data_IF_637441910408
#
_entry.id   IF_637441910408
#
_cell.length_a   1.000
_cell.length_b   1.000
_cell.length_c   1.000
_cell.angle_alpha   90.00
_cell.angle_beta   90.00
_cell.angle_gamma   90.00
#
_symmetry.space_group_name_H-M   'P 1'
#
loop_
_entity.id
_entity.type
_entity.pdbx_description
1 polymer ?
#
# COMPACT_ATOMS: atom_id res chain seq x y z
N UNK A 1 10.83 50.91 -15.47
CA UNK A 1 10.75 49.94 -14.53
C UNK A 1 10.99 48.34 -14.88
N UNK A 2 11.95 48.09 -14.32
CA UNK A 2 11.85 46.71 -14.55
C UNK A 2 11.16 45.99 -13.64
N UNK A 3 10.08 45.22 -14.05
CA UNK A 3 9.79 44.28 -13.18
C UNK A 3 10.08 42.98 -13.05
N UNK A 4 10.96 42.77 -11.94
CA UNK A 4 11.78 41.38 -12.10
C UNK A 4 10.69 40.46 -11.46
N UNK A 5 10.54 39.55 -12.84
CA UNK A 5 10.13 38.48 -12.50
C UNK A 5 10.67 37.14 -11.21
N UNK A 6 10.10 37.24 -10.30
CA UNK A 6 10.38 36.09 -9.19
C UNK A 6 10.50 34.99 -9.69
N UNK A 7 11.76 34.20 -9.17
CA UNK A 7 11.78 33.03 -10.22
C UNK A 7 10.93 31.91 -9.59
N UNK A 8 10.30 31.84 -10.80
CA UNK A 8 8.58 30.65 -10.72
C UNK A 8 9.18 29.51 -9.65
N UNK A 9 8.76 29.31 -8.41
CA UNK A 9 8.50 27.94 -7.34
C UNK A 9 8.11 27.17 -8.57
N UNK A 10 9.35 26.15 -8.60
CA UNK A 10 9.24 24.93 -9.32
C UNK A 10 7.82 23.91 -8.27
N UNK A 11 6.97 24.16 -8.94
CA UNK A 11 5.61 23.80 -8.44
C UNK A 11 5.94 22.17 -7.91
N UNK A 12 6.72 21.20 -8.57
CA UNK A 12 6.95 19.44 -8.03
C UNK A 12 7.73 20.06 -6.77
N UNK A 13 8.21 20.71 -6.49
CA UNK A 13 9.21 20.61 -5.26
C UNK A 13 8.42 21.75 -4.10
N UNK A 14 7.49 22.45 -4.80
CA UNK A 14 6.47 23.31 -3.53
C UNK A 14 6.07 22.54 -2.55
N UNK A 15 5.62 23.22 -1.50
CA UNK A 15 5.07 22.36 -0.02
C UNK A 15 4.26 23.63 0.54
N UNK A 16 3.03 23.73 0.91
CA UNK A 16 2.24 24.75 1.58
C UNK A 16 1.72 24.19 2.85
N UNK A 17 1.54 24.79 4.36
CA UNK A 17 1.12 24.27 5.61
C UNK A 17 0.26 25.12 5.92
N UNK A 18 -0.83 24.64 6.97
CA UNK A 18 -1.93 25.27 7.95
C UNK A 18 -2.14 24.46 8.87
N UNK A 19 -2.35 25.71 10.00
CA UNK A 19 -3.31 24.77 11.08
C UNK A 19 -4.09 24.53 11.56
N UNK A 20 -4.99 23.35 11.59
CA UNK A 20 -6.06 23.25 11.89
C UNK A 20 -6.42 22.57 12.90
N UNK A 21 -7.19 22.70 13.79
CA UNK A 21 -7.73 22.06 15.30
C UNK A 21 -6.40 21.53 15.87
N UNK A 22 -5.12 22.06 16.08
CA UNK A 22 -4.60 22.04 16.52
C UNK A 22 -3.53 20.94 15.66
N UNK A 23 -3.61 21.03 15.09
CA UNK A 23 -2.65 19.75 13.92
C UNK A 23 -1.81 20.65 12.86
N UNK A 24 -1.16 20.54 12.74
CA UNK A 24 -0.48 20.96 11.27
C UNK A 24 -0.44 19.88 10.08
N UNK A 25 -0.68 20.44 8.85
CA UNK A 25 -1.13 19.86 7.76
C UNK A 25 -0.21 20.26 6.68
N UNK A 26 1.23 19.38 6.20
CA UNK A 26 1.66 20.18 4.82
C UNK A 26 0.86 19.31 4.14
N UNK A 27 0.95 19.86 2.90
CA UNK A 27 0.63 19.70 1.68
C UNK A 27 2.18 19.86 0.50
N UNK A 28 2.09 18.66 -0.58
CA UNK A 28 2.99 18.64 -1.57
C UNK A 28 2.41 18.31 -2.61
N UNK A 29 2.88 18.41 -3.92
CA UNK A 29 2.49 18.06 -5.13
C UNK A 29 2.11 16.60 -5.17
N UNK A 30 1.31 15.80 -5.68
CA UNK A 30 1.32 14.25 -5.53
C UNK A 30 2.64 13.70 -7.16
N UNK A 31 2.90 13.41 -7.36
CA UNK A 31 3.72 12.94 -8.70
C UNK A 31 2.84 12.35 -9.68
N UNK A 32 1.45 11.70 -9.43
CA UNK A 32 0.77 11.49 -9.81
C UNK A 32 0.02 12.74 -11.27
N UNK A 33 0.42 13.73 -10.78
CA UNK A 33 -0.33 15.25 -11.63
C UNK A 33 0.65 15.60 -12.94
N UNK A 34 2.00 15.24 -12.61
CA UNK A 34 2.79 14.99 -13.48
C UNK A 34 3.16 13.93 -14.63
N UNK A 35 2.95 12.57 -13.98
CA UNK A 35 3.60 11.61 -14.33
C UNK A 35 2.18 10.90 -15.24
N UNK A 36 1.34 11.29 -15.41
CA UNK A 36 -0.06 11.62 -16.26
C UNK A 36 -1.00 12.47 -16.66
N UNK A 37 -0.23 12.88 -17.59
CA UNK A 37 -1.11 14.42 -18.55
C UNK A 37 -2.93 14.43 -17.96
N UNK A 38 -3.32 13.13 -17.69
CA UNK A 38 -4.92 13.33 -17.66
C UNK A 38 -5.14 13.29 -16.74
N UNK A 39 -4.21 13.30 -15.41
CA UNK A 39 -4.48 12.45 -14.05
C UNK A 39 -5.34 14.15 -13.71
N UNK A 40 -4.92 14.95 -13.61
CA UNK A 40 -4.96 16.57 -13.29
C UNK A 40 -4.62 16.46 -12.45
N UNK A 41 -4.87 17.85 -11.03
CA UNK A 41 -3.86 18.50 -9.75
C UNK A 41 -3.96 17.44 -8.55
N UNK A 42 -3.14 17.04 -7.90
CA UNK A 42 -3.81 16.43 -6.68
C UNK A 42 -2.36 16.27 -5.71
N UNK A 43 -2.57 16.98 -4.42
CA UNK A 43 -1.44 16.87 -3.17
C UNK A 43 -2.07 16.15 -2.62
N UNK A 44 -0.80 15.81 -1.72
CA UNK A 44 -0.60 14.30 -0.51
C UNK A 44 -0.46 15.67 0.33
N UNK A 45 -1.11 15.19 1.42
CA UNK A 45 -1.62 15.94 3.01
C UNK A 45 -1.10 15.18 3.75
N UNK A 46 0.12 15.58 4.56
CA UNK A 46 0.63 14.58 5.97
C UNK A 46 0.27 15.88 6.90
N UNK A 47 -0.03 14.66 7.64
CA UNK A 47 -0.02 15.86 9.21
C UNK A 47 0.87 15.65 10.58
N UNK A 48 1.79 16.56 11.12
CA UNK A 48 2.61 16.52 11.84
C UNK A 48 2.39 15.07 12.85
N UNK A 49 1.70 15.07 13.80
CA UNK A 49 1.42 14.26 14.64
C UNK A 49 0.82 13.24 15.05
N UNK A 50 1.33 12.33 13.19
CA UNK A 50 0.19 11.16 12.78
C UNK A 50 -1.17 11.25 12.53
N UNK A 51 -1.33 11.16 11.05
CA UNK A 51 -2.82 10.98 10.44
C UNK A 51 -2.36 10.27 9.48
N UNK A 52 -1.36 9.44 9.03
CA UNK A 52 -0.99 9.43 7.38
C UNK A 52 -0.76 10.29 6.63
N UNK A 53 -1.25 9.70 5.19
CA UNK A 53 -1.43 10.30 4.06
C UNK A 53 -3.08 10.49 3.57
N UNK A 54 -3.18 11.72 3.33
CA UNK A 54 -4.88 12.09 2.98
C UNK A 54 -4.01 12.58 1.30
N UNK A 55 -5.22 12.57 0.48
CA UNK A 55 -5.16 12.94 -1.05
C UNK A 55 -6.26 13.59 -1.59
N UNK A 56 -5.90 14.71 -1.80
CA UNK A 56 -7.01 15.54 -2.34
C UNK A 56 -7.01 16.15 -3.43
N UNK A 57 -7.53 15.78 -4.52
CA UNK A 57 -7.92 15.77 -5.98
C UNK A 57 -8.50 16.42 -7.03
N UNK A 58 -8.21 17.29 -7.70
CA UNK A 58 -8.83 18.07 -8.89
C UNK A 58 -8.46 18.26 -10.20
N UNK A 59 -9.29 17.00 -10.62
CA UNK A 59 -9.51 16.08 -12.01
C UNK A 59 -9.29 17.50 -13.48
N UNK A 60 -10.28 18.44 -13.16
CA UNK A 60 -10.22 19.36 -14.39
C UNK A 60 -9.03 20.33 -14.28
N UNK A 61 -8.29 20.60 -13.00
CA UNK A 61 -6.85 21.25 -13.43
C UNK A 61 -6.13 20.71 -13.74
N UNK A 62 -5.13 21.09 -15.12
CA UNK A 62 -4.33 19.92 -15.15
C UNK A 62 -2.92 21.04 -14.09
N UNK A 63 -2.10 19.91 -14.26
CA UNK A 63 -0.53 20.52 -13.37
C UNK A 63 -0.20 21.58 -13.78
N UNK A 64 -0.10 21.85 -15.71
CA UNK A 64 0.11 22.84 -16.22
C UNK A 64 -0.07 24.51 -15.92
N UNK A 65 -1.33 24.18 -15.37
CA UNK A 65 -2.44 25.65 -14.92
C UNK A 65 -2.24 25.86 -13.44
N UNK A 66 -2.01 24.91 -12.77
CA UNK A 66 -1.87 24.95 -11.30
C UNK A 66 -0.24 25.58 -10.61
N UNK A 67 -1.12 25.87 -9.32
CA UNK A 67 -0.56 26.86 -8.96
C UNK A 67 -0.23 27.03 -7.25
N UNK A 68 1.04 27.27 -6.55
CA UNK A 68 0.52 27.05 -5.36
C UNK A 68 -0.11 27.77 -4.22
N UNK A 69 -1.35 28.86 -4.85
CA UNK A 69 -2.23 29.07 -4.67
C UNK A 69 -3.11 28.08 -4.59
N UNK A 70 -3.16 27.04 -5.73
CA UNK A 70 -4.29 26.03 -5.60
C UNK A 70 -3.88 25.14 -4.32
N UNK A 71 -2.71 24.67 -4.28
CA UNK A 71 -2.30 23.75 -3.00
C UNK A 71 -2.70 24.31 -2.08
N UNK A 72 -2.94 25.80 -1.94
CA UNK A 72 -3.43 26.19 -0.34
C UNK A 72 -5.00 25.34 -0.35
N UNK A 73 -5.58 26.40 -1.59
CA UNK A 73 -7.06 26.07 -1.69
C UNK A 73 -7.36 24.83 -1.29
N UNK A 74 -7.02 23.52 -1.67
CA UNK A 74 -7.16 22.09 -1.79
C UNK A 74 -6.70 22.26 -0.35
N UNK A 75 -6.01 22.50 0.54
CA UNK A 75 -5.58 22.29 1.62
C UNK A 75 -6.32 22.48 2.10
N UNK A 76 -7.02 24.03 2.43
CA UNK A 76 -8.16 24.53 2.04
C UNK A 76 -9.87 23.25 2.75
N UNK A 77 -9.30 22.55 2.10
CA UNK A 77 -10.71 21.57 2.47
C UNK A 77 -10.60 20.83 3.44
N UNK A 78 -9.66 20.20 3.59
CA UNK A 78 -9.69 19.62 4.39
C UNK A 78 -9.64 19.83 6.37
N UNK A 79 -10.53 18.95 6.62
CA UNK A 79 -11.20 18.62 8.27
C UNK A 79 -10.32 18.00 9.14
N UNK A 80 -9.58 18.16 10.28
CA UNK A 80 -9.50 17.43 10.92
C UNK A 80 -9.89 17.34 12.32
N UNK A 81 -10.61 16.02 13.42
CA UNK A 81 -11.32 15.69 13.76
C UNK A 81 -10.69 14.49 15.10
N UNK A 82 -10.99 14.66 16.31
CA UNK A 82 -10.53 13.71 17.18
C UNK A 82 -10.33 12.62 17.06
N UNK A 83 -9.74 11.32 16.86
CA UNK A 83 -9.53 10.06 16.57
C UNK A 83 -10.69 9.66 17.55
N UNK A 84 -11.66 8.41 17.32
CA UNK A 84 -12.46 7.84 18.31
C UNK A 84 -12.27 6.99 19.14
N UNK A 85 -10.23 6.47 18.94
CA UNK A 85 -10.30 5.53 19.68
C UNK A 85 -9.30 6.46 21.07
N UNK A 86 -8.40 7.45 20.64
CA UNK A 86 -7.27 8.17 21.29
C UNK A 86 -7.44 9.37 21.95
N UNK A 87 -8.47 9.95 21.14
CA UNK A 87 -8.62 11.67 20.94
C UNK A 87 -7.54 12.37 20.56
N UNK A 88 -6.38 11.39 20.02
CA UNK A 88 -5.60 12.38 19.34
C UNK A 88 -6.00 12.91 17.62
N UNK A 89 -5.73 13.88 17.07
CA UNK A 89 -5.59 13.85 15.41
C UNK A 89 -5.83 13.34 14.87
N UNK A 90 -7.10 13.57 13.60
CA UNK A 90 -7.02 12.25 12.45
C UNK A 90 -7.67 13.46 11.30
N UNK A 91 -7.64 12.47 10.27
CA UNK A 91 -8.52 13.00 8.72
C UNK A 91 -10.31 13.01 9.12
N UNK A 92 -10.61 14.26 8.78
CA UNK A 92 -12.08 14.14 8.63
C UNK A 92 -12.49 13.47 7.54
N UNK A 93 -13.06 12.26 7.38
CA UNK A 93 -13.73 12.09 6.39
C UNK A 93 -14.90 12.30 5.41
N UNK A 94 -15.87 13.72 6.57
CA UNK A 94 -16.50 13.73 5.76
C UNK A 94 -16.23 15.44 4.45
N UNK A 95 -14.46 15.35 4.38
CA UNK A 95 -13.56 16.49 4.34
C UNK A 95 -12.87 15.78 3.56
N UNK A 96 -12.43 14.70 3.51
CA UNK A 96 -11.56 14.43 2.60
C UNK A 96 -11.57 12.15 2.74
N UNK A 97 -11.15 11.99 1.41
CA UNK A 97 -11.48 10.66 1.18
C UNK A 97 -10.37 9.62 2.16
N UNK A 98 -11.20 9.10 3.32
CA UNK A 98 -10.32 8.15 4.03
C UNK A 98 -10.46 6.86 4.30
N UNK A 99 -9.77 5.93 4.12
CA UNK A 99 -10.32 4.63 5.15
C UNK A 99 -10.46 4.49 6.47
N UNK A 100 -9.81 5.55 6.91
CA UNK A 100 -9.41 5.21 8.37
C UNK A 100 -10.61 4.95 9.52
N UNK A 101 -11.57 5.22 8.99
CA UNK A 101 -12.84 5.28 10.03
C UNK A 101 -12.61 6.22 11.06
N UNK A 102 -12.88 7.86 11.21
CA UNK A 102 -12.09 8.25 12.11
C UNK A 102 -10.65 7.87 12.96
N UNK A 103 -10.37 7.47 12.40
CA UNK A 103 -8.97 6.92 13.64
C UNK A 103 -7.93 7.90 13.19
N UNK A 104 -7.08 7.88 13.90
CA UNK A 104 -5.61 8.32 13.25
C UNK A 104 -4.61 7.14 12.93
N UNK A 105 -3.26 7.21 12.22
CA UNK A 105 -2.63 6.43 12.00
C UNK A 105 -2.50 5.30 12.72
N UNK A 106 -1.98 6.13 13.70
CA UNK A 106 -1.45 5.33 14.71
C UNK A 106 -2.48 3.90 15.29
N UNK A 107 -3.39 4.56 15.55
CA UNK A 107 -5.09 3.64 15.76
C UNK A 107 -5.13 2.11 14.53
N UNK A 108 -5.21 3.33 13.51
CA UNK A 108 -5.63 2.09 12.38
C UNK A 108 -4.77 1.10 11.82
N UNK A 109 -3.36 1.69 11.54
CA UNK A 109 -2.58 0.54 11.76
C UNK A 109 -1.93 -0.21 12.86
N UNK A 110 -2.22 0.10 13.78
CA UNK A 110 -2.45 -1.12 15.03
C UNK A 110 -3.57 -2.06 15.30
N UNK A 111 -4.44 -1.66 14.61
CA UNK A 111 -5.99 -2.95 14.13
C UNK A 111 -5.37 -3.64 12.85
N UNK A 112 -5.17 -2.97 11.63
CA UNK A 112 -4.78 -3.52 10.70
C UNK A 112 -3.82 -4.71 11.03
N UNK A 113 -2.64 -4.19 11.82
CA UNK A 113 -1.32 -5.18 12.19
C UNK A 113 -2.05 -6.18 12.82
N UNK A 114 -3.26 -5.94 13.67
CA UNK A 114 -3.14 -7.07 14.72
C UNK A 114 -4.48 -7.91 13.94
N UNK A 115 -5.01 -7.95 12.81
CA UNK A 115 -5.58 -8.64 11.68
C UNK A 115 -4.54 -9.42 11.25
N UNK A 116 -3.45 -8.71 10.33
CA UNK A 116 -2.49 -9.38 9.62
C UNK A 116 -2.02 -10.29 10.39
N UNK A 117 -1.63 -10.12 12.10
CA UNK A 117 -0.85 -10.95 12.91
C UNK A 117 -1.95 -12.14 12.91
N UNK A 118 -3.31 -12.08 13.15
CA UNK A 118 -4.07 -13.05 13.38
C UNK A 118 -4.25 -13.73 12.43
N UNK A 119 -4.09 -13.33 11.25
CA UNK A 119 -4.39 -13.74 9.61
C UNK A 119 -2.98 -15.19 9.61
N UNK A 120 -2.03 -14.35 9.92
CA UNK A 120 -0.80 -14.89 9.78
C UNK A 120 -0.43 -16.10 10.55
N UNK A 121 -0.71 -16.18 12.17
CA UNK A 121 -0.80 -16.99 13.27
C UNK A 121 -2.03 -17.93 12.12
N UNK A 122 -2.67 -17.89 12.22
CA UNK A 122 -4.28 -19.48 11.47
C UNK A 122 -3.71 -19.47 10.12
N UNK A 123 -2.71 -19.08 9.35
CA UNK A 123 -2.43 -19.45 7.71
C UNK A 123 -0.95 -20.91 8.33
N UNK A 124 -0.47 -19.73 9.41
CA UNK A 124 -0.05 -21.03 9.80
C UNK A 124 0.19 -21.88 10.62
N UNK A 125 -0.85 -22.26 11.78
CA UNK A 125 -1.71 -22.90 11.95
C UNK A 125 -2.35 -24.25 10.94
N UNK A 126 -3.02 -23.73 10.18
CA UNK A 126 -3.53 -24.60 8.51
C UNK A 126 -2.39 -25.45 8.07
N UNK A 127 -1.41 -24.79 7.72
CA UNK A 127 0.09 -25.06 6.98
C UNK A 127 0.69 -26.49 7.87
N UNK A 128 1.03 -26.21 8.96
CA UNK A 128 1.46 -27.42 10.20
C UNK A 128 0.04 -28.12 10.50
N UNK A 129 -1.11 -28.12 10.35
CA UNK A 129 -1.94 -28.88 10.23
C UNK A 129 -2.01 -30.24 8.65
N UNK A 130 -2.00 -29.72 8.03
CA UNK A 130 -1.94 -30.21 6.75
C UNK A 130 -1.00 -30.91 6.50
N UNK A 131 0.37 -30.16 6.66
CA UNK A 131 1.78 -31.35 7.10
C UNK A 131 1.47 -32.22 8.06
N UNK A 132 1.44 -32.43 8.77
CA UNK A 132 1.41 -33.30 9.92
C UNK A 132 -0.33 -34.51 9.19
N UNK A 133 -1.06 -33.82 8.10
CA UNK A 133 -2.13 -34.88 7.73
C UNK A 133 -1.17 -35.40 6.76
N UNK A 134 -0.29 -35.03 6.03
CA UNK A 134 -0.02 -35.54 4.77
C UNK A 134 1.26 -36.29 5.55
N UNK A 135 2.09 -35.80 5.96
CA UNK A 135 2.62 -37.13 6.95
C UNK A 135 2.31 -38.42 7.21
N UNK A 136 1.72 -38.00 7.94
CA UNK A 136 0.30 -39.38 8.17
C UNK A 136 0.07 -40.34 7.15
N UNK A 137 0.11 -39.83 5.85
CA UNK A 137 -0.34 -40.03 5.11
C UNK A 137 0.69 -40.56 4.22
N UNK A 138 1.55 -40.69 4.56
CA UNK A 138 3.32 -40.96 4.14
C UNK A 138 3.78 -40.69 3.02
N UNK A 139 3.37 -38.72 2.98
CA UNK A 139 4.41 -37.80 2.32
C UNK A 139 5.40 -37.36 2.79
N UNK A 140 6.54 -37.44 2.78
CA UNK A 140 7.63 -36.93 3.34
C UNK A 140 8.37 -35.44 3.23
N UNK A 141 8.02 -34.87 1.88
CA UNK A 141 8.27 -33.18 1.79
C UNK A 141 7.11 -32.83 1.47
N UNK A 142 7.01 -30.89 1.38
CA UNK A 142 6.31 -29.76 1.08
C UNK A 142 7.35 -29.44 -0.01
N UNK A 143 6.82 -29.28 -1.14
CA UNK A 143 7.34 -27.87 -2.27
C UNK A 143 6.40 -26.60 -1.82
N UNK A 144 6.65 -25.79 -1.73
CA UNK A 144 6.46 -24.51 -1.86
C UNK A 144 6.94 -23.64 -2.87
N UNK A 145 6.35 -23.39 -3.95
CA UNK A 145 6.51 -22.33 -5.23
C UNK A 145 6.16 -21.82 -5.24
N UNK A 146 6.81 -20.89 -6.28
CA UNK A 146 6.06 -19.67 -7.25
C UNK A 146 5.88 -19.99 -8.61
N UNK A 147 4.85 -20.06 -9.09
CA UNK A 147 4.71 -20.11 -10.42
C UNK A 147 4.33 -18.72 -11.24
N UNK A 148 5.42 -18.82 -12.12
CA UNK A 148 5.87 -17.62 -12.61
C UNK A 148 5.34 -18.30 -14.12
N UNK A 149 4.24 -16.79 -14.89
CA UNK A 149 3.83 -17.82 -16.03
C UNK A 149 3.84 -16.76 -17.26
N UNK A 150 4.33 -16.79 -18.50
CA UNK A 150 4.70 -15.62 -19.49
C UNK A 150 3.54 -14.76 -19.46
N UNK A 151 2.86 -14.29 -18.46
CA UNK A 151 1.58 -13.37 -18.46
C UNK A 151 0.71 -13.47 -17.42
N UNK A 152 0.84 -12.50 -16.87
CA UNK A 152 0.15 -12.31 -15.53
C UNK A 152 0.31 -12.34 -13.81
N UNK A 153 -0.18 -12.41 -13.12
CA UNK A 153 0.67 -12.67 -11.57
C UNK A 153 1.05 -14.01 -11.03
N UNK A 154 2.05 -13.97 -10.82
CA UNK A 154 2.42 -15.26 -9.94
C UNK A 154 1.59 -15.73 -8.81
N UNK A 155 1.64 -16.78 -8.86
CA UNK A 155 0.63 -17.87 -7.83
C UNK A 155 1.71 -18.50 -7.12
N UNK A 156 1.58 -18.36 -5.61
CA UNK A 156 1.93 -19.55 -4.57
C UNK A 156 0.96 -20.38 -4.81
N UNK A 157 1.65 -21.55 -4.92
CA UNK A 157 1.21 -23.22 -4.28
C UNK A 157 2.64 -24.20 -3.67
N UNK A 158 1.62 -25.07 -3.25
CA UNK A 158 2.29 -25.98 -2.15
C UNK A 158 1.72 -27.41 -2.81
N UNK A 159 2.72 -28.41 -2.72
CA UNK A 159 2.52 -29.27 -3.45
C UNK A 159 3.47 -30.80 -2.13
N UNK A 160 2.46 -32.03 -2.03
CA UNK A 160 2.97 -32.55 -0.75
C UNK A 160 3.38 -33.67 -2.01
N UNK A 161 4.94 -34.36 -1.42
CA UNK A 161 5.21 -35.46 -2.56
C UNK A 161 6.11 -36.19 -1.59
N UNK A 162 6.85 -37.42 -2.10
CA UNK A 162 7.08 -38.68 -1.39
C UNK A 162 8.87 -38.80 -2.04
N UNK A 163 9.90 -38.16 -1.17
CA UNK A 163 11.14 -38.37 -1.19
C UNK A 163 11.32 -37.86 -2.85
N UNK A 164 11.04 -36.60 -3.05
CA UNK A 164 11.06 -35.44 -5.05
C UNK A 164 12.00 -35.52 -5.34
N UNK A 165 12.55 -36.22 -5.95
CA UNK A 165 13.79 -35.30 -7.31
C UNK A 165 13.71 -33.68 -7.67
N UNK A 166 14.88 -33.16 -7.75
CA UNK A 166 14.52 -31.76 -8.62
C UNK A 166 13.84 -32.35 -9.80
N UNK A 167 13.83 -33.17 -10.72
CA UNK A 167 13.45 -33.35 -12.08
C UNK A 167 11.63 -33.30 -11.76
N UNK A 168 11.47 -34.20 -10.47
CA UNK A 168 9.69 -34.08 -10.38
C UNK A 168 9.25 -33.18 -10.02
N UNK A 169 10.11 -31.95 -9.10
CA UNK A 169 9.68 -30.94 -8.48
C UNK A 169 9.36 -30.17 -10.47
N UNK A 170 10.28 -29.98 -10.82
CA UNK A 170 9.89 -29.18 -12.31
C UNK A 170 9.14 -29.97 -13.37
N UNK A 171 9.05 -31.16 -13.24
CA UNK A 171 7.87 -31.76 -13.78
C UNK A 171 6.43 -30.95 -13.25
N UNK A 172 6.28 -30.91 -12.24
CA UNK A 172 5.02 -30.33 -11.62
C UNK A 172 5.17 -28.69 -11.80
N UNK A 173 5.42 -27.68 -11.53
CA UNK A 173 6.39 -26.55 -11.74
C UNK A 173 5.65 -26.66 -13.84
N UNK A 174 6.32 -27.21 -14.46
CA UNK A 174 5.71 -27.23 -15.83
C UNK A 174 5.07 -27.43 -15.64
N UNK A 175 4.16 -28.71 -15.33
CA UNK A 175 2.43 -28.57 -15.46
C UNK A 175 1.56 -27.83 -15.47
N UNK A 176 2.09 -26.83 -14.17
CA UNK A 176 1.49 -25.97 -13.85
C UNK A 176 1.39 -24.46 -14.68
N UNK A 177 2.66 -24.84 -15.72
CA UNK A 177 2.85 -23.56 -16.36
C UNK A 177 3.75 -22.72 -16.10
N UNK A 178 4.79 -22.99 -15.42
CA UNK A 178 5.67 -21.73 -14.72
C UNK A 178 6.21 -21.65 -15.45
N UNK A 179 7.35 -20.96 -16.23
CA UNK A 179 8.18 -20.74 -16.84
C UNK A 179 9.48 -21.03 -15.72
N UNK A 180 9.64 -20.49 -14.89
CA UNK A 180 10.62 -20.68 -13.98
C UNK A 180 10.66 -22.14 -13.24
N UNK A 181 11.67 -22.96 -12.92
CA UNK A 181 11.50 -24.16 -12.88
C UNK A 181 11.83 -24.34 -11.54
N UNK A 182 12.78 -23.43 -11.07
CA UNK A 182 13.61 -23.55 -9.61
C UNK A 182 13.17 -22.10 -8.42
N UNK A 183 12.16 -21.50 -8.79
CA UNK A 183 11.82 -21.00 -7.50
C UNK A 183 10.66 -21.47 -6.78
N UNK A 184 11.26 -22.67 -6.00
CA UNK A 184 10.96 -23.61 -4.77
C UNK A 184 11.30 -23.17 -3.44
N UNK A 185 10.82 -23.81 -2.45
CA UNK A 185 11.51 -24.28 -1.11
C UNK A 185 10.93 -25.56 -1.09
N UNK A 186 12.12 -26.27 -0.67
CA UNK A 186 11.98 -27.90 -0.14
C UNK A 186 11.68 -28.10 0.93
N UNK A 187 10.59 -28.52 2.20
CA UNK A 187 10.12 -28.22 3.37
C UNK A 187 10.05 -29.95 3.93
N UNK A 188 10.71 -30.53 4.46
CA UNK A 188 11.16 -32.15 5.06
C UNK A 188 9.74 -32.05 6.38
N UNK A 189 8.32 -33.08 5.75
CA UNK A 189 7.30 -32.98 6.90
C UNK A 189 7.65 -33.91 8.03
#
# INVERSE_FOLDING_TARGET
>A
MNQQSSPETDLKKASVSREVAGAILKAEVSPCSWMNSKYGFQITVTMSDGGGNAFVHEKELAFADAKVGDMSRLLETIGVIACVKCGKPAFDPDTVRTNREKKCERCFMGELNAEFEKGREKAARRMANNDAKYKKQGYTHRVDAWIHRDGGDDVAVSYYMKDPTDAQIQAELRKARSVVLNDYKLIQL
#
